data_IF_039752691430
#
_entry.id   IF_039752691430
#
_cell.length_a   1.000
_cell.length_b   1.000
_cell.length_c   1.000
_cell.angle_alpha   90.00
_cell.angle_beta   90.00
_cell.angle_gamma   90.00
#
_symmetry.space_group_name_H-M   'P 1'
#
loop_
_entity.id
_entity.type
_entity.pdbx_description
1 polymer ?
#
# COMPACT_ATOMS: atom_id res chain seq x y z
N UNK A 1 16.27 2.42 18.61
CA UNK A 1 16.99 1.09 18.57
C UNK A 1 15.90 0.18 18.01
N UNK A 2 15.53 0.24 17.05
CA UNK A 2 14.71 -0.62 16.70
C UNK A 2 14.14 -1.67 15.49
N UNK A 3 15.56 -1.76 14.81
CA UNK A 3 16.19 -2.51 13.94
C UNK A 3 16.91 -4.29 14.21
N UNK A 4 16.76 -4.89 15.30
CA UNK A 4 17.29 -5.75 15.83
C UNK A 4 16.43 -6.64 15.86
N UNK A 5 15.63 -6.64 16.31
CA UNK A 5 14.69 -7.33 16.43
C UNK A 5 13.72 -8.61 15.84
N UNK A 6 14.69 -8.51 14.09
CA UNK A 6 13.92 -9.68 13.32
C UNK A 6 15.30 -10.28 12.80
N UNK A 7 16.18 -10.48 13.86
CA UNK A 7 17.54 -10.99 13.50
C UNK A 7 17.46 -12.31 13.78
N UNK A 8 17.12 -13.73 13.79
CA UNK A 8 17.59 -14.76 13.88
C UNK A 8 19.13 -14.74 14.52
N UNK A 9 19.64 -14.19 15.77
CA UNK A 9 20.61 -14.53 16.92
C UNK A 9 21.71 -15.39 16.56
N UNK A 10 21.13 -16.81 16.70
CA UNK A 10 21.71 -18.23 16.45
C UNK A 10 22.52 -18.53 15.36
N UNK A 11 21.22 -17.76 14.56
CA UNK A 11 22.21 -17.89 13.02
C UNK A 11 23.16 -17.53 12.68
N UNK A 12 23.53 -16.19 13.14
CA UNK A 12 24.33 -15.05 13.18
C UNK A 12 26.17 -15.78 13.93
N UNK A 13 26.45 -16.98 14.72
CA UNK A 13 27.02 -17.33 15.30
C UNK A 13 26.96 -18.57 14.95
N UNK A 14 26.54 -19.21 13.77
CA UNK A 14 26.28 -20.59 13.14
C UNK A 14 25.72 -21.48 14.31
N UNK A 15 24.48 -21.56 14.92
CA UNK A 15 24.06 -21.94 15.69
C UNK A 15 22.94 -22.63 15.90
N UNK A 16 22.40 -24.00 15.68
CA UNK A 16 20.70 -24.17 15.50
C UNK A 16 20.35 -23.20 16.40
N UNK A 17 19.32 -23.05 15.42
CA UNK A 17 17.57 -21.96 16.34
C UNK A 17 16.84 -23.18 16.27
N UNK A 18 15.74 -22.58 17.60
CA UNK A 18 14.85 -22.69 18.05
C UNK A 18 14.94 -23.64 19.13
N UNK A 19 14.21 -24.96 19.59
CA UNK A 19 14.23 -25.71 20.67
C UNK A 19 15.78 -26.35 20.77
N UNK A 20 16.40 -26.65 19.73
CA UNK A 20 18.30 -26.87 19.76
C UNK A 20 18.73 -25.72 20.38
N UNK A 21 18.55 -24.78 19.76
CA UNK A 21 18.99 -23.22 20.40
C UNK A 21 18.98 -22.42 21.54
N UNK A 22 17.96 -23.14 21.89
CA UNK A 22 17.67 -22.64 23.07
C UNK A 22 17.81 -23.72 24.48
N UNK A 23 18.60 -24.67 24.12
CA UNK A 23 18.88 -25.94 25.07
C UNK A 23 20.32 -25.97 24.82
N UNK A 24 20.91 -24.73 24.19
CA UNK A 24 22.69 -24.58 23.91
C UNK A 24 23.31 -23.89 25.36
N UNK A 25 24.61 -24.14 25.81
CA UNK A 25 24.77 -23.92 26.99
C UNK A 25 25.87 -22.44 26.69
N UNK A 26 25.67 -21.77 27.55
CA UNK A 26 26.56 -20.49 27.35
C UNK A 26 28.04 -20.43 26.87
N UNK A 27 28.86 -21.92 27.41
CA UNK A 27 29.98 -22.25 27.35
C UNK A 27 30.09 -22.51 25.74
N UNK A 28 29.32 -23.49 25.09
CA UNK A 28 28.90 -23.57 23.72
C UNK A 28 28.85 -22.15 22.74
N UNK A 29 27.70 -21.21 23.12
CA UNK A 29 27.51 -19.77 22.40
C UNK A 29 28.87 -18.64 22.55
N UNK A 30 30.12 -19.04 23.59
CA UNK A 30 31.02 -18.71 23.55
C UNK A 30 32.00 -19.33 22.74
N UNK A 31 32.07 -20.60 23.22
CA UNK A 31 33.08 -20.80 21.58
C UNK A 31 32.94 -20.74 20.22
N UNK A 32 31.22 -20.81 20.09
CA UNK A 32 30.46 -20.34 18.48
C UNK A 32 31.50 -19.12 18.22
N UNK A 33 31.21 -17.73 19.38
CA UNK A 33 31.59 -16.57 19.41
C UNK A 33 32.77 -16.59 18.88
N UNK A 34 33.85 -17.18 19.96
CA UNK A 34 34.92 -16.91 19.35
C UNK A 34 35.75 -17.73 17.87
N UNK A 35 34.88 -18.58 17.56
CA UNK A 35 35.50 -18.92 15.92
C UNK A 35 34.97 -17.90 15.30
N UNK A 36 33.39 -17.42 15.35
CA UNK A 36 33.18 -16.46 14.58
C UNK A 36 34.24 -15.40 13.93
N UNK A 37 34.56 -14.48 15.50
CA UNK A 37 34.78 -13.61 15.76
C UNK A 37 36.74 -13.78 15.13
N UNK A 38 37.41 -15.22 14.68
CA UNK A 38 38.20 -15.23 14.08
C UNK A 38 38.19 -15.17 12.81
N UNK A 39 36.75 -15.32 12.09
CA UNK A 39 36.50 -15.84 10.89
C UNK A 39 35.98 -14.00 9.83
N UNK A 40 35.32 -13.35 11.32
CA UNK A 40 34.90 -11.89 10.26
C UNK A 40 35.40 -11.19 10.89
N UNK A 41 37.08 -11.16 11.59
CA UNK A 41 37.34 -10.28 12.28
C UNK A 41 37.91 -8.81 10.95
N UNK A 42 37.40 -7.63 11.14
CA UNK A 42 37.76 -6.72 10.17
C UNK A 42 39.16 -6.66 9.89
N UNK A 43 40.09 -6.89 10.88
CA UNK A 43 41.70 -6.49 10.26
C UNK A 43 41.88 -7.94 9.47
N UNK A 44 41.48 -9.11 9.63
CA UNK A 44 41.63 -9.37 8.45
C UNK A 44 40.75 -9.81 7.32
N UNK A 45 39.94 -8.66 6.72
CA UNK A 45 39.26 -8.72 5.85
C UNK A 45 38.92 -7.07 5.52
N UNK A 46 40.27 -6.35 5.85
CA UNK A 46 40.58 -5.17 5.25
C UNK A 46 39.90 -4.48 4.11
N UNK A 47 39.86 -5.39 2.94
CA UNK A 47 39.21 -5.09 1.01
C UNK A 47 37.58 -4.75 1.61
N UNK A 48 36.88 -5.56 2.54
CA UNK A 48 35.57 -5.44 2.42
C UNK A 48 34.81 -4.27 3.34
N UNK A 49 34.00 -3.96 2.74
CA UNK A 49 33.65 -2.64 3.27
C UNK A 49 32.47 -3.12 4.19
N UNK A 50 32.03 -4.26 4.43
CA UNK A 50 30.77 -4.61 4.89
C UNK A 50 31.85 -5.72 6.24
N UNK A 51 32.55 -5.80 6.66
CA UNK A 51 33.43 -6.40 7.48
C UNK A 51 33.06 -5.99 8.61
N UNK A 52 33.51 -4.72 9.39
CA UNK A 52 33.06 -4.08 10.38
C UNK A 52 31.36 -4.05 11.06
N UNK A 53 30.55 -3.73 10.04
CA UNK A 53 29.16 -3.87 10.21
C UNK A 53 28.73 -5.64 10.70
N UNK A 54 29.31 -6.36 9.82
CA UNK A 54 29.23 -7.76 9.87
C UNK A 54 30.11 -8.41 11.76
N UNK A 55 31.07 -7.91 12.13
CA UNK A 55 31.58 -8.01 13.27
C UNK A 55 30.49 -7.40 14.33
N UNK A 56 30.10 -6.31 14.34
CA UNK A 56 28.88 -5.40 14.88
C UNK A 56 27.74 -6.20 15.26
N UNK A 57 27.00 -6.92 13.99
CA UNK A 57 26.37 -7.95 14.31
C UNK A 57 26.40 -8.85 14.92
N UNK A 58 27.86 -9.46 14.72
CA UNK A 58 28.37 -10.91 15.65
C UNK A 58 28.09 -10.41 17.37
N UNK A 59 28.71 -9.06 17.19
CA UNK A 59 28.89 -8.71 18.96
C UNK A 59 27.72 -8.84 19.96
N UNK A 60 26.64 -8.25 18.71
CA UNK A 60 25.54 -7.86 18.81
C UNK A 60 24.60 -8.91 19.71
N UNK A 61 24.71 -10.07 18.80
CA UNK A 61 24.42 -10.95 18.66
C UNK A 61 24.65 -12.02 20.07
N UNK A 62 25.89 -11.82 19.98
CA UNK A 62 26.45 -12.52 21.41
C UNK A 62 26.03 -12.11 22.91
N UNK A 63 25.84 -10.84 22.67
CA UNK A 63 25.49 -10.08 23.90
C UNK A 63 24.15 -10.03 24.13
N UNK A 64 23.45 -10.35 23.48
CA UNK A 64 22.03 -10.74 23.80
C UNK A 64 21.78 -12.49 24.30
N UNK A 65 22.46 -13.22 23.20
CA UNK A 65 22.63 -14.73 23.52
C UNK A 65 23.24 -14.46 24.85
N UNK A 66 24.66 -14.54 25.67
CA UNK A 66 24.95 -13.70 26.77
C UNK A 66 24.24 -14.00 27.98
N UNK A 67 23.49 -13.03 27.39
CA UNK A 67 22.39 -12.46 28.88
C UNK A 67 21.07 -13.73 28.83
N UNK A 68 21.07 -14.25 30.20
CA UNK A 68 19.93 -15.02 30.35
C UNK A 68 18.58 -14.36 30.26
N UNK A 69 18.48 -13.43 30.47
CA UNK A 69 17.68 -12.75 30.43
C UNK A 69 16.89 -12.11 29.16
N UNK A 70 17.75 -11.32 28.57
CA UNK A 70 17.48 -11.15 27.12
C UNK A 70 17.74 -12.79 25.98
N UNK A 71 18.10 -13.69 26.61
CA UNK A 71 17.87 -14.95 25.58
C UNK A 71 16.45 -15.13 26.07
N UNK A 72 15.95 -15.67 26.84
CA UNK A 72 14.59 -16.27 26.58
C UNK A 72 13.72 -15.12 27.29
N UNK A 73 14.20 -13.91 26.80
CA UNK A 73 12.86 -12.46 26.00
C UNK A 73 12.90 -13.22 24.63
N UNK A 74 14.22 -12.97 24.18
CA UNK A 74 14.55 -13.44 22.72
C UNK A 74 13.38 -15.00 22.51
N UNK A 75 13.88 -16.12 22.72
CA UNK A 75 13.14 -17.13 22.77
C UNK A 75 11.73 -17.40 22.21
N UNK A 76 11.34 -16.58 24.05
CA UNK A 76 9.81 -16.58 23.95
C UNK A 76 8.99 -15.93 22.89
N UNK A 77 9.89 -14.55 22.63
CA UNK A 77 8.99 -14.17 20.85
C UNK A 77 9.52 -15.14 19.79
N UNK A 78 10.46 -15.60 19.71
CA UNK A 78 10.87 -17.02 18.55
C UNK A 78 9.56 -18.04 18.80
N UNK A 79 9.55 -18.45 19.87
CA UNK A 79 7.99 -19.12 20.26
C UNK A 79 6.91 -19.30 20.23
N UNK A 80 6.56 -17.84 20.41
CA UNK A 80 5.28 -16.73 20.17
C UNK A 80 5.03 -16.54 18.52
N UNK A 81 5.98 -16.29 18.02
CA UNK A 81 5.71 -16.15 16.51
C UNK A 81 5.97 -17.71 15.53
N UNK A 82 6.64 -18.60 15.77
CA UNK A 82 6.57 -20.12 15.46
C UNK A 82 4.52 -20.17 15.88
N UNK A 83 4.37 -20.19 17.36
CA UNK A 83 3.25 -20.90 17.38
C UNK A 83 2.04 -19.88 16.65
N UNK A 84 2.37 -18.51 16.32
CA UNK A 84 1.14 -17.77 15.34
C UNK A 84 1.33 -18.66 14.23
N UNK A 85 2.16 -18.16 13.27
CA UNK A 85 2.56 -18.88 12.04
C UNK A 85 2.40 -20.31 12.17
N UNK A 86 1.97 -21.21 12.52
CA UNK A 86 1.34 -22.74 12.85
C UNK A 86 -0.31 -22.20 13.05
N UNK A 87 -0.93 -21.56 14.23
CA UNK A 87 -1.79 -21.50 14.10
C UNK A 87 -2.74 -20.85 13.09
N UNK A 88 -1.79 -19.97 12.03
CA UNK A 88 -2.12 -19.33 10.61
C UNK A 88 -2.29 -20.25 9.62
N UNK A 89 -1.23 -21.45 9.58
CA UNK A 89 -1.39 -22.34 8.95
C UNK A 89 -2.16 -23.32 8.60
N UNK A 90 -3.00 -23.53 10.25
CA UNK A 90 -3.90 -24.99 10.40
C UNK A 90 -5.11 -23.85 10.22
N UNK A 91 -5.52 -22.30 10.38
CA UNK A 91 -7.21 -21.57 10.15
C UNK A 91 -6.84 -21.73 8.85
N UNK A 92 -5.88 -21.29 7.80
CA UNK A 92 -5.66 -21.28 6.10
C UNK A 92 -6.35 -22.54 5.82
N UNK A 93 -5.95 -24.10 6.67
CA UNK A 93 -6.14 -25.47 6.12
C UNK A 93 -7.72 -25.75 6.28
N UNK A 94 -8.09 -25.04 7.46
CA UNK A 94 -9.41 -25.49 7.99
C UNK A 94 -10.52 -24.04 6.79
N UNK A 95 -10.26 -23.10 6.56
CA UNK A 95 -10.83 -22.42 5.30
C UNK A 95 -10.64 -23.08 4.31
N UNK A 96 -9.64 -23.71 3.82
CA UNK A 96 -9.23 -24.17 2.27
C UNK A 96 -10.97 -25.32 2.19
N UNK A 97 -10.68 -26.14 3.64
CA UNK A 97 -11.42 -27.72 3.38
C UNK A 97 -12.93 -26.77 3.35
N UNK A 98 -13.27 -26.03 4.72
CA UNK A 98 -14.27 -25.29 4.62
C UNK A 98 -15.41 -24.86 3.50
N UNK A 99 -14.15 -24.05 2.15
CA UNK A 99 -14.73 -23.35 1.04
C UNK A 99 -14.56 -24.57 0.11
N UNK A 100 -14.12 -25.55 0.26
CA UNK A 100 -14.21 -27.34 -0.52
C UNK A 100 -15.41 -27.35 -0.64
N UNK A 101 -15.82 -27.60 0.69
CA UNK A 101 -17.15 -28.46 1.23
C UNK A 101 -18.22 -27.91 0.79
N UNK A 102 -18.15 -26.35 0.43
CA UNK A 102 -19.28 -25.76 0.38
C UNK A 102 -19.28 -25.63 -1.41
N UNK A 103 -18.53 -25.25 -1.89
CA UNK A 103 -18.15 -26.04 -3.34
C UNK A 103 -19.04 -27.33 -3.93
N UNK A 104 -18.32 -28.41 -3.24
CA UNK A 104 -19.38 -29.79 -3.56
C UNK A 104 -20.34 -29.50 -3.21
N UNK A 105 -21.21 -28.91 -2.19
CA UNK A 105 -22.77 -29.20 -2.08
C UNK A 105 -22.91 -28.14 -3.04
N UNK A 106 -22.94 -26.76 -3.29
CA UNK A 106 -23.48 -25.96 -4.34
C UNK A 106 -23.45 -26.85 -5.33
N UNK A 107 -22.53 -27.57 -5.86
CA UNK A 107 -22.15 -28.27 -7.36
C UNK A 107 -23.32 -29.64 -6.87
N UNK A 108 -23.04 -30.33 -5.53
CA UNK A 108 -24.74 -31.49 -5.39
C UNK A 108 -25.91 -30.89 -5.58
N UNK A 109 -26.12 -29.95 -4.90
CA UNK A 109 -27.53 -29.21 -5.16
C UNK A 109 -27.55 -28.78 -6.75
N UNK A 110 -26.55 -28.13 -7.61
CA UNK A 110 -26.71 -27.91 -8.87
C UNK A 110 -27.46 -29.13 -9.65
N UNK A 111 -26.65 -29.90 -9.64
CA UNK A 111 -26.76 -31.51 -9.85
C UNK A 111 -28.10 -31.85 -9.96
N UNK A 112 -28.45 -31.89 -8.32
CA UNK A 112 -30.03 -32.37 -7.85
C UNK A 112 -31.17 -31.83 -8.64
N UNK A 113 -30.95 -30.05 -8.50
CA UNK A 113 -31.97 -29.47 -8.80
C UNK A 113 -32.45 -29.49 -10.26
N UNK A 114 -31.91 -30.41 -11.07
CA UNK A 114 -32.32 -30.69 -12.50
C UNK A 114 -31.78 -29.43 -13.72
N UNK A 115 -30.58 -28.85 -12.90
CA UNK A 115 -29.62 -28.19 -14.11
C UNK A 115 -28.52 -29.26 -14.48
N UNK A 116 -29.39 -29.84 -15.48
CA UNK A 116 -28.33 -31.10 -16.86
C UNK A 116 -28.06 -29.80 -17.30
N UNK A 117 -27.06 -30.00 -18.70
CA UNK A 117 -26.00 -29.42 -19.29
C UNK A 117 -26.37 -28.19 -20.10
N UNK A 118 -27.84 -28.02 -20.33
CA UNK A 118 -28.50 -26.62 -20.89
C UNK A 118 -28.47 -25.47 -20.26
N UNK A 119 -27.79 -25.76 -19.31
CA UNK A 119 -27.38 -23.97 -18.58
C UNK A 119 -25.76 -23.51 -18.58
N UNK A 120 -25.39 -23.19 -19.88
CA UNK A 120 -24.16 -22.29 -19.64
C UNK A 120 -23.83 -21.94 -18.75
N UNK A 121 -22.86 -22.13 -18.16
CA UNK A 121 -22.28 -21.42 -16.73
C UNK A 121 -22.00 -20.11 -17.30
N UNK A 122 -21.69 -19.75 -18.39
CA UNK A 122 -21.12 -18.23 -18.89
C UNK A 122 -22.25 -17.11 -18.90
N UNK A 123 -23.71 -18.13 -19.14
CA UNK A 123 -24.38 -17.28 -19.65
C UNK A 123 -25.54 -16.84 -17.93
N UNK A 124 -25.44 -17.91 -16.69
CA UNK A 124 -25.56 -17.33 -15.88
C UNK A 124 -24.87 -16.29 -14.95
N UNK A 125 -23.37 -16.21 -14.96
CA UNK A 125 -22.66 -15.27 -14.43
C UNK A 125 -22.85 -14.21 -15.29
N UNK A 126 -23.03 -13.85 -16.96
CA UNK A 126 -23.48 -12.85 -17.23
C UNK A 126 -24.59 -11.76 -16.84
N UNK A 127 -25.61 -13.22 -16.75
CA UNK A 127 -27.09 -12.52 -16.20
C UNK A 127 -27.11 -12.51 -14.40
N UNK A 128 -25.99 -12.43 -13.42
CA UNK A 128 -25.95 -12.22 -12.25
C UNK A 128 -24.51 -10.86 -12.51
N UNK A 129 -23.92 -10.85 -13.58
CA UNK A 129 -23.41 -9.42 -13.73
C UNK A 129 -24.09 -8.78 -13.93
N UNK A 130 -25.10 -8.65 -15.07
CA UNK A 130 -26.36 -7.22 -15.23
C UNK A 130 -26.89 -7.22 -13.85
N UNK A 131 -27.33 -8.53 -13.26
CA UNK A 131 -28.17 -8.28 -12.40
C UNK A 131 -27.32 -7.50 -11.01
N UNK A 132 -26.62 -7.37 -10.85
CA UNK A 132 -25.05 -6.76 -10.05
C UNK A 132 -25.38 -5.38 -9.99
N UNK A 133 -24.66 -5.56 -12.03
CA UNK A 133 -24.64 -4.01 -12.39
C UNK A 133 -25.56 -3.27 -12.43
N UNK A 134 -26.97 -3.83 -12.41
CA UNK A 134 -28.17 -2.94 -12.49
C UNK A 134 -28.42 -2.53 -10.88
N UNK A 135 -28.46 -3.55 -9.50
CA UNK A 135 -28.29 -2.89 -8.63
C UNK A 135 -27.31 -2.08 -8.16
N UNK A 136 -26.29 -2.26 -8.42
CA UNK A 136 -24.69 -1.34 -8.30
C UNK A 136 -25.60 0.08 -8.66
N UNK A 137 -25.94 0.51 -9.95
CA UNK A 137 -26.42 1.73 -10.80
C UNK A 137 -27.91 2.40 -10.00
N UNK A 138 -28.67 1.54 -9.53
CA UNK A 138 -29.63 1.74 -9.00
C UNK A 138 -29.21 2.60 -7.18
N UNK A 139 -28.48 1.49 -6.87
CA UNK A 139 -27.91 2.38 -5.77
C UNK A 139 -26.61 3.48 -5.72
N UNK A 140 -26.01 3.65 -6.71
CA UNK A 140 -25.58 4.94 -6.84
C UNK A 140 -26.47 6.11 -7.76
N UNK A 141 -27.71 5.41 -8.36
CA UNK A 141 -28.82 6.86 -8.65
C UNK A 141 -29.51 7.00 -7.32
N UNK A 142 -30.02 5.92 -6.38
CA UNK A 142 -30.34 6.65 -5.56
C UNK A 142 -29.66 7.50 -4.38
N UNK A 143 -28.35 7.16 -4.30
CA UNK A 143 -27.24 7.87 -3.82
C UNK A 143 -27.43 9.24 -4.37
N UNK A 144 -27.18 9.09 -5.56
CA UNK A 144 -27.52 10.57 -6.36
C UNK A 144 -28.60 11.88 -5.85
N UNK A 145 -30.00 10.82 -5.90
CA UNK A 145 -31.08 11.02 -5.77
C UNK A 145 -31.00 12.00 -4.32
N UNK A 146 -30.95 11.00 -3.36
CA UNK A 146 -30.52 11.36 -2.11
C UNK A 146 -29.55 12.39 -2.02
N UNK A 147 -28.54 12.78 -2.81
CA UNK A 147 -27.80 14.02 -2.41
C UNK A 147 -28.79 15.43 -3.08
N UNK A 148 -29.28 14.97 -4.29
CA UNK A 148 -30.04 16.18 -3.76
C UNK A 148 -31.01 16.36 -3.51
N UNK A 149 -32.01 15.74 -3.05
CA UNK A 149 -33.13 16.07 -2.35
C UNK A 149 -32.61 16.19 -0.93
N UNK A 150 -31.59 15.67 -0.40
CA UNK A 150 -31.17 16.80 1.03
C UNK A 150 -30.51 17.80 0.68
N UNK A 151 -30.15 18.97 -0.17
CA UNK A 151 -30.03 19.86 -0.19
C UNK A 151 -31.21 20.97 -0.34
N UNK A 152 -32.04 20.23 -0.62
CA UNK A 152 -33.64 21.00 -1.07
C UNK A 152 -34.85 21.34 0.38
N UNK A 153 -34.21 21.00 1.56
CA UNK A 153 -34.86 21.57 2.77
C UNK A 153 -34.00 22.26 3.85
N UNK A 154 -34.06 23.48 3.33
CA UNK A 154 -33.55 24.62 4.56
C UNK A 154 -34.29 26.31 4.20
N UNK A 155 -35.31 26.81 4.34
CA UNK A 155 -35.89 27.86 4.55
C UNK A 155 -36.50 28.69 3.22
N UNK A 156 -38.08 28.84 3.70
CA UNK A 156 -38.93 29.78 2.88
C UNK A 156 -39.31 30.99 3.60
N UNK A 157 -39.34 32.32 3.28
CA UNK A 157 -40.38 33.55 3.59
C UNK A 157 -39.73 34.38 4.11
N UNK A 158 -39.06 35.47 3.81
CA UNK A 158 -39.90 36.73 3.68
C UNK A 158 -39.28 37.87 2.87
N UNK A 159 -39.10 39.09 1.90
CA UNK A 159 -38.93 40.47 2.29
C UNK A 159 -38.17 40.39 0.23
N UNK A 160 -38.98 40.85 -0.37
CA UNK A 160 -38.52 41.21 -1.90
C UNK A 160 -37.09 41.92 -1.75
N UNK A 161 -36.10 42.26 -2.50
CA UNK A 161 -35.78 42.56 -3.27
C UNK A 161 -34.72 42.29 -4.88
N UNK A 162 -35.15 42.49 -6.06
CA UNK A 162 -34.30 42.26 -7.11
C UNK A 162 -33.28 41.53 -7.00
N UNK A 163 -32.99 40.49 -8.17
CA UNK A 163 -31.84 40.24 -9.18
C UNK A 163 -30.96 39.06 -9.04
N UNK A 164 -31.21 37.91 -10.01
CA UNK A 164 -30.08 36.83 -10.55
C UNK A 164 -30.19 35.70 -9.90
N UNK A 165 -30.82 34.85 -10.87
CA UNK A 165 -30.81 33.42 -10.16
C UNK A 165 -29.13 32.95 -11.17
N UNK A 166 -28.41 31.50 -10.19
CA UNK A 166 -28.03 30.90 -9.49
C UNK A 166 -26.97 30.21 -9.67
N UNK A 167 -26.26 30.52 -9.23
CA UNK A 167 -25.06 29.13 -8.84
C UNK A 167 -23.88 29.54 -7.67
N UNK A 168 -23.37 27.73 -7.40
CA UNK A 168 -22.22 27.41 -6.28
C UNK A 168 -22.56 26.94 -5.16
N UNK A 169 -22.99 25.55 -5.29
CA UNK A 169 -22.66 24.70 -4.84
C UNK A 169 -21.72 24.42 -4.54
N UNK A 170 -20.92 25.04 -3.33
CA UNK A 170 -19.30 25.03 -2.81
C UNK A 170 -18.32 24.30 -3.65
N UNK A 171 -18.11 24.64 -4.53
CA UNK A 171 -16.96 24.21 -5.12
C UNK A 171 -16.12 24.79 -4.16
N UNK A 172 -15.12 23.72 -3.14
CA UNK A 172 -13.81 24.17 -2.41
C UNK A 172 -13.08 24.48 -3.33
N UNK A 173 -13.03 26.17 -2.81
CA UNK A 173 -12.29 26.91 -3.94
C UNK A 173 -10.44 26.49 -3.73
N UNK A 174 -10.38 26.13 -5.30
CA UNK A 174 -9.31 24.99 -5.20
C UNK A 174 -8.36 25.87 -5.22
N UNK A 175 -7.78 27.17 -4.69
CA UNK A 175 -7.06 27.93 -3.97
C UNK A 175 -6.98 27.45 -2.35
N UNK A 176 -7.55 26.86 -1.83
CA UNK A 176 -7.77 26.50 -0.46
C UNK A 176 -7.36 24.92 -0.27
N UNK A 177 -6.98 24.35 -1.72
CA UNK A 177 -6.58 23.01 -1.10
C UNK A 177 -5.30 22.44 -1.68
N UNK A 178 -4.72 22.29 -0.98
CA UNK A 178 -3.15 21.51 -1.56
C UNK A 178 -2.59 20.17 -1.25
N UNK A 179 -2.32 19.61 -2.21
CA UNK A 179 -1.72 18.14 -2.90
C UNK A 179 -0.33 18.16 -2.17
N UNK A 180 -0.12 17.03 -0.86
CA UNK A 180 1.25 16.84 -0.46
C UNK A 180 1.39 15.72 -0.39
N UNK A 181 2.87 15.15 -1.08
CA UNK A 181 3.10 13.73 -1.25
C UNK A 181 4.62 13.56 -0.53
N UNK A 182 5.14 12.41 -0.16
CA UNK A 182 6.54 11.95 0.69
C UNK A 182 6.65 10.57 0.15
N UNK A 183 7.97 11.06 0.06
CA UNK A 183 8.42 9.56 -0.15
C UNK A 183 9.39 8.41 1.19
N UNK A 184 8.39 7.96 1.20
CA UNK A 184 8.10 6.68 2.22
C UNK A 184 6.65 6.23 2.21
N UNK A 185 6.63 4.71 2.95
CA UNK A 185 5.47 4.70 3.31
C UNK A 185 3.99 4.66 3.55
N UNK A 186 2.70 4.71 3.11
CA UNK A 186 1.77 5.44 3.33
C UNK A 186 1.43 5.95 4.98
N UNK A 187 1.76 5.09 5.85
CA UNK A 187 1.64 5.14 7.39
C UNK A 187 2.96 6.28 8.20
N UNK A 188 4.05 6.73 7.34
CA UNK A 188 4.74 7.70 8.01
C UNK A 188 4.37 8.95 8.55
N UNK A 189 3.43 9.40 7.71
CA UNK A 189 2.40 10.75 7.93
C UNK A 189 1.01 10.33 8.35
N UNK A 190 0.21 10.80 9.49
CA UNK A 190 -0.61 10.63 9.88
C UNK A 190 -1.19 11.68 9.97
N UNK A 191 -3.20 11.67 9.53
CA UNK A 191 -3.76 12.90 9.52
C UNK A 191 -3.63 13.53 10.37
N UNK A 192 -3.18 13.18 11.73
CA UNK A 192 -3.09 14.33 12.85
C UNK A 192 -1.60 14.97 12.75
N UNK A 193 -0.51 14.39 12.85
CA UNK A 193 0.55 14.96 11.81
C UNK A 193 0.63 15.58 11.39
N UNK A 194 -0.05 15.37 9.93
CA UNK A 194 -0.67 16.80 9.00
C UNK A 194 -1.12 17.81 9.72
N UNK A 195 -2.33 17.52 9.81
CA UNK A 195 -2.82 18.59 10.92
C UNK A 195 -1.96 19.75 11.75
N UNK A 196 -1.00 19.23 12.25
CA UNK A 196 0.04 20.08 13.34
C UNK A 196 0.91 20.65 12.60
N UNK A 197 1.24 20.42 11.44
CA UNK A 197 2.18 21.09 10.59
C UNK A 197 1.71 21.83 9.62
N UNK A 198 0.20 21.58 9.17
CA UNK A 198 -0.47 22.57 8.54
C UNK A 198 -0.91 23.86 9.56
N UNK A 199 -1.24 23.08 10.72
CA UNK A 199 -1.62 24.44 11.60
C UNK A 199 -1.07 25.76 11.77
N UNK A 200 0.31 25.38 11.80
CA UNK A 200 1.17 26.50 11.71
C UNK A 200 1.34 27.64 10.63
N UNK A 201 0.49 27.28 9.12
CA UNK A 201 0.20 28.02 8.45
C UNK A 201 -1.49 28.72 8.43
N UNK A 202 -2.23 27.99 9.10
CA UNK A 202 -3.64 28.47 9.18
C UNK A 202 -4.56 27.24 9.39
N UNK A 203 -5.78 27.58 9.98
CA UNK A 203 -6.84 26.20 10.17
C UNK A 203 -6.84 25.35 9.06
N UNK A 204 -7.29 23.62 9.44
CA UNK A 204 -7.34 22.77 8.39
C UNK A 204 -8.99 22.85 8.25
N UNK A 205 -9.34 22.29 7.20
CA UNK A 205 -10.91 21.79 7.28
C UNK A 205 -11.05 20.35 6.99
N UNK A 206 -10.15 20.00 6.19
CA UNK A 206 -10.19 18.27 5.98
C UNK A 206 -8.49 18.00 5.44
N UNK A 207 -8.36 16.60 5.75
CA UNK A 207 -7.39 16.18 5.36
C UNK A 207 -7.51 14.49 4.89
N UNK A 208 -7.55 14.33 3.69
CA UNK A 208 -7.49 12.59 3.08
C UNK A 208 -6.21 12.07 2.68
N UNK A 209 -5.47 11.21 3.30
CA UNK A 209 -4.51 10.61 2.70
C UNK A 209 -5.24 9.39 1.72
N UNK A 210 -4.45 9.65 0.50
CA UNK A 210 -4.85 8.21 -0.28
C UNK A 210 -3.47 7.04 0.05
N UNK A 211 -3.85 6.62 0.25
CA UNK A 211 -3.39 5.16 0.64
C UNK A 211 -3.26 4.79 -0.90
N UNK A 212 -2.47 4.65 -1.52
CA UNK A 212 -2.56 3.41 -3.12
C UNK A 212 -1.42 2.24 -2.60
N UNK A 213 -2.05 1.05 -3.68
CA UNK A 213 -1.17 -0.11 -3.44
C UNK A 213 0.56 -0.24 -3.75
N UNK A 214 0.88 0.82 -3.67
CA UNK A 214 2.54 1.22 -3.99
C UNK A 214 3.13 1.62 -2.28
N UNK A 215 3.95 0.90 -1.98
CA UNK A 215 4.28 1.04 -0.26
C UNK A 215 5.90 1.93 -0.29
N UNK A 216 6.25 2.76 -1.65
CA UNK A 216 6.90 3.35 -1.65
C UNK A 216 6.60 4.96 -1.64
N UNK A 217 5.76 5.29 -2.07
CA UNK A 217 4.76 7.39 -2.03
C UNK A 217 3.48 6.97 -0.97
N UNK A 218 3.80 7.71 -0.24
CA UNK A 218 2.44 8.40 0.28
C UNK A 218 2.20 9.66 -0.24
N UNK A 219 0.31 9.54 -0.67
CA UNK A 219 0.07 11.35 -0.79
C UNK A 219 -1.09 11.44 -0.06
N UNK A 220 -1.47 12.99 0.31
CA UNK A 220 -2.62 13.80 0.28
C UNK A 220 -2.88 14.47 0.15
N UNK A 221 -4.20 15.05 0.37
CA UNK A 221 -4.91 16.34 -0.09
C UNK A 221 -5.13 16.97 1.40
N UNK A 222 -5.14 18.60 1.74
CA UNK A 222 -5.12 19.09 2.68
C UNK A 222 -6.13 20.24 2.18
N UNK A 223 -6.99 20.63 2.99
CA UNK A 223 -8.04 21.83 2.76
C UNK A 223 -7.73 22.22 3.41
N UNK A 224 -7.36 24.19 3.39
CA UNK A 224 -7.30 24.97 4.23
C UNK A 224 -8.83 25.44 4.68
N UNK A 225 -8.50 26.44 5.64
CA UNK A 225 -9.80 27.43 5.34
C UNK A 225 -9.41 28.56 4.66
N UNK A 226 -8.64 29.09 4.41
CA UNK A 226 -8.20 30.15 3.89
C UNK A 226 -7.79 29.79 2.89
N UNK A 227 -7.35 30.75 1.52
CA UNK A 227 -6.84 30.83 0.22
C UNK A 227 -5.48 30.93 0.62
N UNK A 228 -5.33 32.23 1.64
CA UNK A 228 -4.20 32.72 2.76
C UNK A 228 -3.36 31.71 3.01
N UNK A 229 -3.74 30.80 3.62
CA UNK A 229 -3.13 30.19 4.82
C UNK A 229 -2.84 29.05 3.74
N UNK A 230 -2.99 28.47 2.66
CA UNK A 230 -2.85 27.55 1.48
C UNK A 230 -1.40 27.91 0.79
N UNK A 231 -1.60 29.62 0.30
CA UNK A 231 -0.50 30.38 -0.46
C UNK A 231 0.75 30.56 0.57
N UNK A 232 0.58 30.41 1.90
CA UNK A 232 1.56 30.50 3.08
C UNK A 232 2.43 29.42 3.32
N UNK A 233 1.61 28.14 3.24
CA UNK A 233 1.65 26.96 3.05
C UNK A 233 3.00 26.81 1.82
N UNK A 234 2.27 27.12 0.57
CA UNK A 234 3.40 27.01 -0.69
C UNK A 234 4.42 27.88 -0.63
N UNK A 235 4.77 28.92 0.24
CA UNK A 235 5.80 29.81 0.18
C UNK A 235 7.09 29.62 0.86
N UNK A 236 6.57 28.45 1.97
CA UNK A 236 7.37 28.02 3.26
C UNK A 236 7.53 26.67 2.94
N UNK A 237 7.34 26.30 1.42
CA UNK A 237 7.99 24.81 1.22
C UNK A 237 9.47 24.27 2.29
N UNK A 238 10.37 25.57 2.39
CA UNK A 238 11.78 25.07 3.06
C UNK A 238 11.43 24.59 4.58
N UNK A 239 10.32 24.56 4.87
CA UNK A 239 9.92 24.20 6.60
C UNK A 239 9.57 22.90 6.27
N UNK A 240 9.41 22.02 5.15
CA UNK A 240 9.22 20.69 5.45
C UNK A 240 10.44 19.76 4.88
N UNK A 241 11.62 20.85 4.81
CA UNK A 241 12.99 19.69 4.66
C UNK A 241 13.19 19.16 6.14
N UNK A 242 12.87 19.85 7.10
CA UNK A 242 14.30 19.75 8.70
C UNK A 242 13.03 18.33 8.90
N UNK A 243 11.85 17.83 8.39
CA UNK A 243 11.70 16.39 8.78
C UNK A 243 12.56 15.11 7.96
N UNK A 244 12.67 14.12 8.65
CA UNK A 244 13.48 12.76 8.37
C UNK A 244 13.23 12.18 6.52
N UNK A 245 11.84 12.46 6.23
CA UNK A 245 11.07 12.48 4.93
C UNK A 245 10.74 13.73 4.08
N UNK A 246 11.36 14.29 3.52
CA UNK A 246 10.71 15.64 2.94
C UNK A 246 8.87 15.65 2.50
N UNK A 247 8.43 16.70 3.27
CA UNK A 247 7.43 16.95 2.36
C UNK A 247 7.01 17.36 1.20
N UNK A 248 6.30 17.17 0.20
CA UNK A 248 6.42 17.86 -1.05
C UNK A 248 4.88 18.44 -1.21
N UNK A 249 4.76 19.80 -1.29
CA UNK A 249 3.56 20.86 -1.08
C UNK A 249 2.86 21.14 -2.42
N UNK A 250 2.14 20.64 -3.11
CA UNK A 250 1.65 21.43 -4.25
C UNK A 250 0.29 21.91 -4.85
N UNK A 251 0.55 23.54 -5.34
CA UNK A 251 -0.79 23.63 -5.69
C UNK A 251 -1.66 22.70 -6.87
N UNK A 252 -3.31 22.78 -6.47
CA UNK A 252 -3.40 21.53 -7.41
C UNK A 252 -4.10 22.38 -8.39
N UNK A 253 -2.77 22.81 -10.09
CA UNK A 253 -3.15 23.72 -11.28
C UNK A 253 -4.30 22.91 -11.93
N UNK A 254 -5.10 23.63 -12.57
CA UNK A 254 -5.84 23.12 -13.67
C UNK A 254 -5.38 23.00 -14.65
N UNK A 255 -5.19 22.41 -15.94
CA UNK A 255 -4.52 22.03 -17.10
C UNK A 255 -5.70 22.76 -17.70
N UNK A 256 -4.79 24.15 -17.88
CA UNK A 256 -4.72 24.97 -18.91
C UNK A 256 -3.56 24.99 -20.40
N UNK A 257 -4.62 25.14 -21.28
CA UNK A 257 -3.43 24.98 -22.30
C UNK A 257 -2.67 25.83 -22.80
N UNK A 258 -1.30 25.25 -22.61
CA UNK A 258 -0.34 25.58 -23.34
C UNK A 258 -0.18 25.43 -24.63
N UNK A 259 0.52 26.15 -25.52
CA UNK A 259 0.74 25.68 -26.91
C UNK A 259 2.03 24.74 -27.78
N UNK A 260 1.71 24.44 -28.98
CA UNK A 260 2.82 23.75 -29.27
C UNK A 260 3.71 24.55 -30.02
N UNK A 261 5.46 23.78 -29.52
CA UNK A 261 6.67 23.49 -30.48
C UNK A 261 7.77 23.11 -28.48
N UNK A 262 8.42 22.41 -28.78
CA UNK A 262 9.07 22.10 -29.87
C UNK A 262 9.76 20.49 -29.00
N UNK A 263 10.30 19.43 -29.72
CA UNK A 263 10.51 17.92 -29.36
C UNK A 263 12.29 18.67 -29.05
N UNK A 264 13.35 17.91 -28.40
CA UNK A 264 14.41 17.86 -28.26
C UNK A 264 14.37 16.35 -28.32
N UNK A 265 15.28 15.80 -29.11
CA UNK A 265 15.30 14.50 -29.53
C UNK A 265 16.70 14.38 -28.60
N UNK A 266 16.65 13.34 -27.98
CA UNK A 266 18.36 12.69 -27.43
C UNK A 266 17.92 11.25 -27.26
N UNK A 267 18.31 10.21 -27.98
CA UNK A 267 18.68 8.62 -27.82
C UNK A 267 18.45 7.73 -26.57
N UNK A 268 17.99 6.14 -27.16
CA UNK A 268 17.71 5.67 -25.81
C UNK A 268 19.48 4.88 -25.39
N UNK A 269 19.39 4.64 -23.91
CA UNK A 269 20.18 3.80 -23.40
C UNK A 269 19.60 3.13 -22.73
N UNK A 270 20.27 1.61 -23.17
CA UNK A 270 19.38 0.42 -22.35
C UNK A 270 19.58 0.26 -21.05
N UNK A 271 18.76 0.08 -20.15
CA UNK A 271 19.27 -0.93 -18.51
C UNK A 271 18.06 -2.28 -18.81
N UNK A 272 18.45 -3.38 -19.35
CA UNK A 272 17.83 -4.72 -19.22
C UNK A 272 17.49 -5.18 -17.49
N UNK A 273 15.78 -5.03 -17.67
CA UNK A 273 15.32 -5.90 -16.27
C UNK A 273 14.29 -6.44 -17.78
N UNK A 274 14.29 -8.04 -17.46
CA UNK A 274 14.17 -9.17 -18.41
C UNK A 274 12.07 -8.69 -17.41
N UNK A 275 11.27 -8.67 -17.94
CA UNK A 275 9.59 -8.88 -18.17
C UNK A 275 8.96 -8.99 -19.28
N UNK A 276 9.50 -10.11 -20.02
CA UNK A 276 9.44 -10.04 -21.04
C UNK A 276 8.14 -11.44 -21.60
N UNK A 277 8.00 -11.91 -20.17
CA UNK A 277 6.70 -13.00 -20.50
C UNK A 277 5.38 -12.39 -20.53
N UNK A 278 5.16 -11.06 -20.15
CA UNK A 278 3.64 -10.25 -20.07
C UNK A 278 3.26 -9.72 -21.54
N UNK A 279 4.04 -8.91 -22.05
CA UNK A 279 3.65 -8.30 -23.29
C UNK A 279 3.69 -9.02 -24.51
N UNK A 280 4.52 -10.08 -24.24
CA UNK A 280 4.29 -11.39 -25.90
C UNK A 280 2.98 -11.98 -26.17
N UNK A 281 2.59 -12.46 -24.63
CA UNK A 281 0.92 -12.86 -24.68
C UNK A 281 0.15 -11.70 -24.57
N UNK A 282 0.11 -10.91 -24.15
CA UNK A 282 -0.86 -9.54 -24.75
C UNK A 282 -0.84 -9.40 -25.99
N UNK A 283 0.47 -9.62 -26.58
CA UNK A 283 0.92 -9.46 -28.53
C UNK A 283 -0.14 -10.50 -28.96
N UNK A 284 0.00 -11.71 -28.43
CA UNK A 284 -0.56 -12.51 -29.34
C UNK A 284 -2.10 -13.07 -28.74
N UNK A 285 -2.55 -12.27 -28.21
CA UNK A 285 -4.16 -11.89 -27.88
C UNK A 285 -4.38 -10.76 -28.96
N UNK A 286 -3.86 -9.56 -28.77
CA UNK A 286 -4.30 -8.75 -29.69
C UNK A 286 -4.43 -9.18 -31.41
N UNK A 287 -3.37 -9.68 -31.27
CA UNK A 287 -3.11 -10.07 -33.15
C UNK A 287 -4.44 -11.34 -33.27
N UNK A 288 -5.14 -12.35 -31.92
CA UNK A 288 -6.09 -12.91 -32.49
C UNK A 288 -7.12 -12.69 -32.58
N UNK A 289 -7.53 -11.54 -31.80
CA UNK A 289 -8.83 -10.37 -31.68
C UNK A 289 -8.94 -9.42 -33.16
N UNK A 290 -7.84 -9.40 -33.54
CA UNK A 290 -7.93 -8.29 -35.00
C UNK A 290 -8.00 -9.24 -35.87
N UNK A 291 -7.89 -10.96 -35.89
CA UNK A 291 -7.73 -11.37 -37.09
C UNK A 291 -9.28 -12.03 -37.03
N UNK A 292 -9.59 -12.14 -36.13
CA UNK A 292 -11.58 -12.79 -35.45
C UNK A 292 -12.66 -11.27 -36.23
N UNK A 293 -12.07 -9.76 -35.52
CA UNK A 293 -12.77 -9.29 -36.75
C UNK A 293 -12.48 -8.96 -38.27
N UNK A 294 -11.52 -9.04 -38.62
CA UNK A 294 -11.43 -8.98 -40.04
C UNK A 294 -12.17 -10.42 -40.35
N UNK A 295 -12.42 -11.56 -40.02
CA UNK A 295 -13.32 -12.80 -40.32
C UNK A 295 -14.47 -12.74 -40.22
N UNK A 296 -15.13 -11.59 -39.62
CA UNK A 296 -16.03 -11.07 -39.28
C UNK A 296 -16.79 -9.92 -40.01
N UNK A 297 -15.80 -9.34 -40.97
CA UNK A 297 -16.09 -8.34 -41.95
C UNK A 297 -16.21 -8.86 -42.98
N UNK A 298 -15.70 -10.07 -43.64
CA UNK A 298 -14.65 -10.43 -45.16
C UNK A 298 -16.27 -11.42 -44.86
N UNK A 299 -16.88 -11.82 -43.93
CA UNK A 299 -18.55 -12.65 -44.39
C UNK A 299 -19.56 -12.04 -44.45
#
# INVERSE_FOLDING_TARGET
MAAVADVDHYEVLRLPSGEEGEALSVEQIDKAYRAQSRLRHPDKRPDDPAATADFQGLVTSYRLLRDESLRRQFDARLRARRGAAARAAATGVKRRRAVSDLEERERAFAARAGAGPAFDPAQLARREDKRKAADVKRELEDFFRKSVASGSASTSAHGDNKGGTPDNRTKTDKGKVLKVSWEGGADYYTAAKLDEIFRQFGEVEDIVIKTRKSRSKGSAIVVMASKVAAQTALKNHSVYNVFPVPLMVAPIEELVGSPAFAAPTSEPRASNVDGTGFSDMEASVFRKLQEAQKRKQCA
#
